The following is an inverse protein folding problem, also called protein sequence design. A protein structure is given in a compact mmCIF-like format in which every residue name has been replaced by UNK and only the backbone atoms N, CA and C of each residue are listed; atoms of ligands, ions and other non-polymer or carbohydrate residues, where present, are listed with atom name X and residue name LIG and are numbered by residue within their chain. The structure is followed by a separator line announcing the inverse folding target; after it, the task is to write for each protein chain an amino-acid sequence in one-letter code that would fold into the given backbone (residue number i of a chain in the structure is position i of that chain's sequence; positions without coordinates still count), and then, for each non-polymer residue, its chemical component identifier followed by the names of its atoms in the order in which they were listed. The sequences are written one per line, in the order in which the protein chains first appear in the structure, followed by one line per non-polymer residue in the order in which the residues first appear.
data_IF_684795857347
#
_entry.id   IF_684795857347
#
_cell.length_a   1.000
_cell.length_b   1.000
_cell.length_c   1.000
_cell.angle_alpha   90.00
_cell.angle_beta   90.00
_cell.angle_gamma   90.00
#
_symmetry.space_group_name_H-M   'P 1'
#
loop_
_entity.id
_entity.type
_entity.pdbx_description
1 polymer ?
#
# COMPACT_ATOMS: atom_id res chain seq x y z
N UNK A 1 2.45 12.27 -20.55
CA UNK A 1 1.55 11.49 -20.27
C UNK A 1 2.31 9.97 -19.59
N UNK A 2 2.44 10.42 -18.13
CA UNK A 2 2.66 8.90 -17.38
C UNK A 2 1.91 8.81 -16.18
N UNK A 3 1.78 9.85 -16.01
CA UNK A 3 1.27 10.11 -14.07
C UNK A 3 0.09 9.10 -13.82
N UNK A 4 -1.07 9.04 -14.82
CA UNK A 4 -2.28 8.00 -14.29
C UNK A 4 -2.41 6.85 -14.32
N UNK A 5 -0.96 6.20 -14.44
CA UNK A 5 -1.46 5.39 -14.15
C UNK A 5 -0.81 4.61 -13.16
N UNK A 6 0.24 5.04 -12.61
CA UNK A 6 0.49 4.95 -11.10
C UNK A 6 -0.22 5.03 -10.22
N UNK A 7 -0.84 6.00 -9.80
CA UNK A 7 -2.44 6.22 -9.62
C UNK A 7 -3.38 5.13 -9.48
N UNK A 8 -3.77 4.75 -10.46
CA UNK A 8 -4.36 3.26 -10.68
C UNK A 8 -3.91 2.02 -9.94
N UNK A 9 -2.55 1.98 -10.24
CA UNK A 9 -2.02 0.46 -9.68
C UNK A 9 -1.74 0.85 -8.09
N UNK A 10 -1.74 1.70 -7.45
CA UNK A 10 -1.53 2.12 -6.27
C UNK A 10 -3.47 1.40 -6.00
N UNK A 11 -4.38 2.30 -6.22
CA UNK A 11 -5.44 2.16 -5.94
C UNK A 11 -5.87 0.87 -5.10
N UNK A 12 -5.53 0.11 -6.67
CA UNK A 12 -6.16 -1.53 -6.27
C UNK A 12 -5.34 -2.32 -5.37
N UNK A 13 -4.27 -2.08 -5.63
CA UNK A 13 -3.14 -2.46 -4.28
C UNK A 13 -3.71 -2.54 -2.51
N UNK A 14 -4.47 -0.79 -2.48
CA UNK A 14 -4.29 -0.64 -1.21
C UNK A 14 -5.96 -1.02 -0.84
N UNK A 15 -6.59 -1.32 -1.86
CA UNK A 15 -7.99 -2.35 -1.51
C UNK A 15 -7.77 -3.64 -1.06
N UNK A 16 -6.96 -3.90 -2.03
CA UNK A 16 -6.20 -5.61 -1.52
C UNK A 16 -5.86 -5.65 -0.47
N UNK A 17 -5.20 -4.67 0.60
CA UNK A 17 -4.54 -4.69 1.56
C UNK A 17 -5.64 -4.61 2.43
N UNK A 18 -6.20 -3.60 2.46
CA UNK A 18 -7.63 -3.18 3.24
C UNK A 18 -8.47 -4.54 3.14
N UNK A 19 -9.12 -5.39 1.89
CA UNK A 19 -9.23 -6.51 2.17
C UNK A 19 -8.87 -7.74 3.31
N UNK A 20 -7.37 -7.88 2.63
CA UNK A 20 -6.78 -8.52 3.45
C UNK A 20 -6.38 -8.32 5.16
N UNK A 21 -6.27 -7.34 5.43
CA UNK A 21 -5.95 -6.65 6.96
C UNK A 21 -7.35 -5.79 7.40
N UNK A 22 -8.01 -6.04 7.77
CA UNK A 22 -9.17 -5.34 8.56
C UNK A 22 -8.72 -4.54 9.62
N UNK A 23 -7.51 -4.74 9.81
CA UNK A 23 -6.56 -3.55 10.71
C UNK A 23 -6.09 -2.04 10.13
N UNK A 24 -6.21 -1.99 9.11
CA UNK A 24 -5.81 -0.60 8.21
C UNK A 24 -7.14 -0.25 7.53
N UNK A 25 -7.23 0.95 8.06
CA UNK A 25 -7.94 1.61 7.62
C UNK A 25 -7.78 3.07 6.47
N UNK A 26 -9.01 3.09 5.54
CA UNK A 26 -8.92 4.05 4.57
C UNK A 26 -8.01 5.28 4.73
N UNK A 27 -7.70 5.76 6.03
CA UNK A 27 -7.23 6.85 6.48
C UNK A 27 -5.39 6.35 6.41
N UNK A 28 -5.29 5.17 7.00
CA UNK A 28 -4.04 4.63 6.72
C UNK A 28 -3.49 4.11 5.12
N UNK A 29 -4.22 4.25 4.43
CA UNK A 29 -3.71 4.34 3.13
C UNK A 29 -4.50 5.19 2.12
N UNK A 30 -4.79 6.52 2.98
CA UNK A 30 -4.75 7.79 1.90
C UNK A 30 -3.33 8.81 2.14
N UNK A 31 -2.48 8.51 1.50
CA UNK A 31 -0.83 8.40 1.37
C UNK A 31 -1.13 9.62 -0.52
N UNK A 32 -0.38 10.78 -0.15
CA UNK A 32 -0.43 11.11 -1.06
C UNK A 32 0.96 11.23 -2.03
N UNK A 33 0.94 11.16 -3.67
CA UNK A 33 1.62 10.75 -4.41
C UNK A 33 3.38 10.94 -4.12
N UNK A 34 3.92 10.13 -3.79
CA UNK A 34 5.62 10.07 -3.17
C UNK A 34 5.41 10.25 -1.60
N UNK A 35 4.69 9.76 -1.08
CA UNK A 35 4.62 9.49 0.56
C UNK A 35 4.66 7.46 0.31
N UNK A 36 4.48 7.13 -0.55
CA UNK A 36 4.39 5.54 -0.65
C UNK A 36 5.39 4.93 0.68
N UNK A 37 6.22 5.15 0.49
CA UNK A 37 7.56 5.00 1.43
C UNK A 37 7.21 4.81 3.15
N UNK A 38 6.94 6.22 3.54
CA UNK A 38 6.34 6.64 4.76
C UNK A 38 4.79 5.59 5.18
N UNK A 39 3.87 5.56 4.19
CA UNK A 39 2.99 4.74 4.44
C UNK A 39 3.38 2.75 4.02
N UNK A 40 4.15 2.70 3.75
CA UNK A 40 5.24 1.43 3.82
C UNK A 40 5.63 0.93 5.13
N UNK A 41 6.10 2.18 5.59
CA UNK A 41 6.54 2.27 6.66
C UNK A 41 5.96 2.05 7.99
N UNK A 42 4.45 3.06 8.00
CA UNK A 42 3.53 2.52 9.15
C UNK A 42 2.90 1.45 8.77
N UNK A 43 2.27 0.88 7.63
CA UNK A 43 1.99 -0.48 7.35
C UNK A 43 2.42 -1.26 8.07
N UNK A 44 4.00 -1.35 8.32
CA UNK A 44 5.03 -2.38 8.28
C UNK A 44 4.68 -2.23 10.22
N UNK A 45 5.06 -1.03 10.93
CA UNK A 45 4.70 -0.92 12.13
C UNK A 45 3.28 -1.55 12.64
N UNK A 46 2.77 -1.09 12.02
CA UNK A 46 0.90 -1.46 12.40
C UNK A 46 0.63 -2.90 11.88
N UNK A 47 0.87 -3.53 10.64
CA UNK A 47 0.76 -5.02 10.64
C UNK A 47 1.80 -6.34 11.39
N UNK A 48 3.31 -5.24 12.07
CA UNK A 48 4.27 -6.40 12.26
C UNK A 48 4.39 -7.29 11.40
N UNK A 49 4.77 -6.24 10.18
CA UNK A 49 5.45 -6.79 8.89
C UNK A 49 6.92 -5.96 8.58
N UNK A 50 7.72 -6.89 7.64
CA UNK A 50 8.81 -5.86 7.58
C UNK A 50 8.64 -5.30 5.78
N UNK A 51 9.16 -4.16 5.90
CA UNK A 51 9.01 -3.41 4.31
C UNK A 51 8.93 -4.33 3.12
N UNK A 52 9.72 -5.15 3.11
CA UNK A 52 9.78 -6.14 1.89
C UNK A 52 9.00 -7.25 2.05
N UNK A 53 8.10 -7.90 2.96
CA UNK A 53 6.75 -8.25 3.09
C UNK A 53 5.84 -7.64 2.43
N UNK A 54 5.72 -6.44 2.89
CA UNK A 54 4.83 -5.39 2.16
C UNK A 54 5.01 -4.96 0.83
N UNK A 55 5.97 -4.85 0.49
CA UNK A 55 6.27 -4.99 -0.75
C UNK A 55 6.15 -5.98 -1.55
N UNK A 56 6.40 -7.74 -1.20
CA UNK A 56 6.05 -8.19 -1.93
C UNK A 56 4.45 -9.02 -1.92
N UNK A 57 3.73 -8.40 -0.86
CA UNK A 57 2.03 -8.15 -1.34
C UNK A 57 1.42 -7.37 -2.36
N UNK A 58 2.59 -6.07 -1.96
CA UNK A 58 1.75 -5.13 -2.65
C UNK A 58 2.18 -5.65 -4.19
N UNK A 59 3.64 -5.83 -4.74
CA UNK A 59 4.30 -6.08 -5.82
C UNK A 59 3.57 -7.56 -6.63
N UNK A 60 3.40 -8.57 -5.78
CA UNK A 60 2.89 -9.83 -6.05
C UNK A 60 2.00 -9.70 -7.35
N UNK A 61 2.45 -9.55 -8.49
CA UNK A 61 1.95 -9.72 -9.90
C UNK A 61 1.58 -11.06 -9.99
N UNK A 62 0.20 -11.38 -9.52
CA UNK A 62 -0.32 -12.67 -10.40
C UNK A 62 -1.09 -12.76 -11.46
#
# INVERSE_FOLDING_TARGET
MMETKVVGYWNEKKEKLRLKYPIINEEDLSYSQGKEKEMIELLGYKLGKTKEELRSIIILRN
#
